data_IF_627117524383
#
_entry.id   IF_627117524383
#
_cell.length_a   1.000
_cell.length_b   1.000
_cell.length_c   1.000
_cell.angle_alpha   90.00
_cell.angle_beta   90.00
_cell.angle_gamma   90.00
#
_symmetry.space_group_name_H-M   'P 1'
#
loop_
_entity.id
_entity.type
_entity.pdbx_description
1 polymer ?
#
# COMPACT_ATOMS: atom_id res chain seq x y z
N UNK A 1 46.07 23.03 52.95
CA UNK A 1 47.01 23.00 51.99
C UNK A 1 46.93 21.77 51.18
N UNK A 2 46.38 22.12 49.62
CA UNK A 2 47.03 20.69 48.61
C UNK A 2 45.71 19.72 48.67
N UNK A 3 44.95 19.33 47.71
CA UNK A 3 44.69 19.51 46.28
C UNK A 3 44.12 18.37 45.03
N UNK A 4 43.26 18.25 44.26
CA UNK A 4 42.92 18.00 43.78
C UNK A 4 42.60 16.36 43.92
N UNK A 5 41.24 15.65 43.24
CA UNK A 5 41.03 15.77 42.26
C UNK A 5 39.34 15.34 42.00
N UNK A 6 38.90 15.71 40.65
CA UNK A 6 37.75 16.01 40.10
C UNK A 6 37.55 14.58 39.59
N UNK A 7 36.44 14.24 39.47
CA UNK A 7 35.94 13.38 38.42
C UNK A 7 34.19 13.45 38.69
N UNK A 8 33.99 14.49 37.74
CA UNK A 8 32.94 14.22 36.93
C UNK A 8 32.65 13.18 36.54
N UNK A 9 31.42 12.39 37.04
CA UNK A 9 30.38 11.46 36.18
C UNK A 9 29.31 12.16 35.23
N UNK A 10 29.44 11.95 33.88
CA UNK A 10 28.57 12.33 33.08
C UNK A 10 26.83 11.83 33.38
N UNK A 11 26.51 13.06 32.50
CA UNK A 11 24.93 12.94 32.35
C UNK A 11 25.10 11.69 31.71
N UNK A 12 23.65 11.13 31.61
CA UNK A 12 23.14 10.36 30.45
C UNK A 12 21.77 10.53 30.83
N UNK A 13 21.49 11.35 29.75
CA UNK A 13 19.93 11.25 29.40
C UNK A 13 20.19 10.51 28.41
N UNK A 14 19.14 8.98 28.74
CA UNK A 14 18.23 8.67 27.86
C UNK A 14 17.11 9.24 26.99
N UNK A 15 17.42 10.22 26.10
CA UNK A 15 16.53 10.37 24.89
C UNK A 15 15.98 9.23 24.04
N UNK A 16 15.03 8.39 24.66
CA UNK A 16 14.04 7.65 23.50
C UNK A 16 13.44 8.20 22.87
N UNK A 17 13.78 9.05 21.78
CA UNK A 17 13.23 9.26 20.58
C UNK A 17 13.31 9.05 19.81
N UNK A 18 12.99 7.44 19.31
CA UNK A 18 13.22 6.75 18.25
C UNK A 18 11.57 6.13 18.17
N UNK A 19 10.47 6.23 17.85
CA UNK A 19 9.44 5.37 17.34
C UNK A 19 10.26 4.88 16.09
N UNK A 20 11.31 3.82 15.88
CA UNK A 20 11.36 2.78 15.05
C UNK A 20 10.41 1.57 15.21
N UNK A 21 9.10 1.48 15.32
CA UNK A 21 8.56 0.17 14.49
C UNK A 21 9.50 -0.85 14.14
N UNK A 22 9.62 -1.77 14.77
CA UNK A 22 11.02 -2.68 14.01
C UNK A 22 10.32 -2.77 12.66
N UNK A 23 10.85 -2.69 11.94
CA UNK A 23 10.84 -3.61 10.35
C UNK A 23 10.44 -4.84 10.71
N UNK A 24 8.97 -4.86 9.94
CA UNK A 24 8.28 -5.85 9.41
C UNK A 24 9.18 -6.79 8.65
N UNK A 25 9.28 -8.15 8.72
CA UNK A 25 10.06 -8.97 8.47
C UNK A 25 10.20 -9.32 6.47
N UNK A 26 10.30 -8.38 6.00
CA UNK A 26 10.75 -7.44 4.79
C UNK A 26 12.60 -7.62 4.39
N UNK A 27 13.21 -7.95 3.76
CA UNK A 27 14.46 -7.27 2.96
C UNK A 27 14.38 -5.92 3.13
N UNK A 28 13.58 -5.25 2.71
CA UNK A 28 13.27 -4.27 2.11
C UNK A 28 11.84 -3.28 2.21
N UNK A 29 11.39 -1.92 1.86
CA UNK A 29 10.44 -1.89 1.95
C UNK A 29 9.07 -2.16 1.55
N UNK A 30 9.60 -2.34 0.33
CA UNK A 30 8.43 -3.27 -1.26
C UNK A 30 9.50 -4.03 -1.76
N UNK A 31 8.94 -5.28 -1.60
CA UNK A 31 9.67 -6.59 -2.24
C UNK A 31 8.59 -7.44 -3.34
N UNK A 32 9.22 -7.55 -3.94
CA UNK A 32 9.23 -7.78 -5.50
C UNK A 32 8.98 -9.56 -5.88
N UNK A 33 8.20 -9.27 -7.09
CA UNK A 33 8.10 -10.98 -7.33
C UNK A 33 9.82 -12.55 -6.94
N UNK A 34 10.87 -11.42 -7.13
CA UNK A 34 12.08 -12.25 -6.50
C UNK A 34 12.54 -12.65 -5.05
N UNK A 35 11.42 -11.84 -4.11
CA UNK A 35 11.60 -11.41 -2.72
C UNK A 35 10.68 -12.72 -2.29
N UNK A 36 9.18 -12.78 -3.48
CA UNK A 36 8.01 -13.26 -3.16
C UNK A 36 8.34 -14.92 -3.57
N UNK A 37 9.37 -15.14 -4.49
CA UNK A 37 9.45 -16.82 -5.28
C UNK A 37 8.35 -16.83 -6.19
N UNK A 38 7.70 -16.13 -6.78
CA UNK A 38 7.25 -16.13 -7.93
C UNK A 38 7.88 -17.00 -9.11
N UNK A 39 6.95 -18.00 -9.97
CA UNK A 39 7.39 -18.86 -10.52
C UNK A 39 8.06 -18.30 -12.14
N UNK A 40 8.94 -18.77 -12.56
CA UNK A 40 9.88 -17.69 -13.70
C UNK A 40 8.50 -18.31 -14.83
N UNK A 41 8.41 -17.58 -15.89
CA UNK A 41 8.04 -17.90 -17.26
C UNK A 41 8.44 -18.75 -17.85
N UNK A 42 8.52 -19.78 -18.60
CA UNK A 42 8.99 -20.83 -19.05
C UNK A 42 9.24 -20.07 -20.74
N UNK A 43 8.71 -18.71 -20.82
CA UNK A 43 8.15 -18.50 -22.36
C UNK A 43 9.34 -17.16 -22.14
N UNK A 44 9.47 -16.56 -21.23
CA UNK A 44 9.56 -14.96 -20.76
C UNK A 44 10.70 -14.76 -19.88
N UNK A 45 11.49 -13.77 -19.65
CA UNK A 45 12.60 -13.96 -19.26
C UNK A 45 12.06 -13.20 -17.92
N UNK A 46 10.96 -13.03 -17.79
CA UNK A 46 10.27 -12.21 -16.43
C UNK A 46 9.64 -13.75 -15.33
N UNK A 47 9.19 -13.32 -14.05
CA UNK A 47 8.47 -13.74 -13.27
C UNK A 47 7.32 -13.44 -13.27
N UNK A 48 6.48 -14.78 -13.76
CA UNK A 48 4.55 -14.05 -13.27
C UNK A 48 4.11 -14.87 -12.22
N UNK A 49 3.20 -14.45 -11.81
CA UNK A 49 2.29 -14.75 -10.45
C UNK A 49 1.07 -15.00 -10.54
N UNK A 50 0.53 -16.41 -11.46
CA UNK A 50 -0.92 -16.12 -11.54
C UNK A 50 -1.44 -16.98 -10.30
N UNK A 51 -2.43 -15.22 -9.69
CA UNK A 51 -3.16 -15.73 -8.38
C UNK A 51 -4.44 -15.94 -8.65
N UNK A 52 -5.21 -17.43 -8.64
CA UNK A 52 -6.25 -17.33 -8.98
C UNK A 52 -6.15 -17.31 -10.02
N UNK A 53 -7.43 -16.72 -10.91
CA UNK A 53 -7.63 -16.58 -12.74
C UNK A 53 -6.92 -15.52 -12.95
N UNK A 54 -5.92 -14.46 -12.27
CA UNK A 54 -5.28 -13.24 -12.96
C UNK A 54 -4.16 -13.34 -12.50
N UNK A 55 -3.01 -13.42 -14.18
CA UNK A 55 -1.82 -13.16 -14.15
C UNK A 55 -0.73 -12.35 -13.71
N UNK A 56 -0.35 -11.80 -13.07
CA UNK A 56 0.32 -10.43 -12.86
C UNK A 56 1.55 -10.49 -13.24
N UNK A 57 1.86 -9.47 -13.76
CA UNK A 57 3.66 -9.20 -14.58
C UNK A 57 4.44 -8.23 -13.48
N UNK A 58 3.63 -8.20 -12.38
CA UNK A 58 4.62 -7.17 -11.76
C UNK A 58 3.37 -7.63 -10.34
N UNK A 59 3.93 -7.57 -9.30
CA UNK A 59 4.04 -7.50 -7.99
C UNK A 59 4.70 -6.79 -6.97
N UNK A 60 4.09 -6.30 -5.74
CA UNK A 60 4.51 -5.36 -4.59
C UNK A 60 3.69 -6.10 -3.50
N UNK A 61 4.79 -6.03 -2.58
CA UNK A 61 4.49 -6.78 -1.24
C UNK A 61 4.65 -5.45 -0.07
N UNK A 62 4.16 -4.57 0.38
CA UNK A 62 4.60 -4.14 0.74
C UNK A 62 3.84 -4.36 2.76
N UNK A 63 4.10 -3.78 3.83
CA UNK A 63 3.64 -3.69 4.98
C UNK A 63 2.61 -2.61 5.76
N UNK A 64 1.79 -2.68 6.48
CA UNK A 64 0.91 -1.53 6.69
C UNK A 64 2.04 -1.24 8.41
N UNK A 65 2.51 -0.32 7.95
CA UNK A 65 2.92 0.50 9.48
C UNK A 65 2.30 0.58 10.75
N UNK A 66 1.80 0.00 11.44
CA UNK A 66 1.12 0.38 12.36
C UNK A 66 2.06 0.17 13.80
N UNK A 67 1.44 0.74 14.86
CA UNK A 67 1.86 1.03 16.35
C UNK A 67 0.80 -0.12 17.38
N UNK A 68 -0.62 -0.93 16.40
CA UNK A 68 -1.00 -1.39 17.29
C UNK A 68 -0.56 -2.64 16.95
N UNK A 69 -0.54 -3.71 17.89
CA UNK A 69 -0.43 -5.06 18.02
C UNK A 69 -1.93 -6.00 17.50
N UNK A 70 -2.99 -5.46 17.70
CA UNK A 70 -3.99 -6.11 16.63
C UNK A 70 -3.72 -5.80 14.87
N UNK A 71 -3.20 -4.99 14.48
CA UNK A 71 -3.08 -4.81 13.21
C UNK A 71 -1.40 -5.25 12.65
N UNK A 72 -0.67 -6.05 13.57
CA UNK A 72 0.60 -6.23 13.30
C UNK A 72 0.36 -7.53 12.03
N UNK A 73 1.57 -7.94 11.34
CA UNK A 73 1.55 -8.92 10.38
C UNK A 73 0.69 -8.21 8.83
N UNK A 74 0.03 -7.35 8.77
CA UNK A 74 -1.24 -7.10 8.04
C UNK A 74 0.01 -6.14 6.70
N UNK A 75 -0.62 -6.47 5.67
CA UNK A 75 0.07 -6.28 4.58
C UNK A 75 -0.86 -5.55 3.55
N UNK A 76 -0.24 -4.86 2.20
CA UNK A 76 -0.67 -4.92 0.91
C UNK A 76 -0.01 -5.71 0.04
N UNK A 77 -0.41 -6.36 -0.89
CA UNK A 77 -0.43 -6.66 -2.46
C UNK A 77 -0.76 -6.29 -2.89
N UNK A 78 0.21 -5.62 -4.18
CA UNK A 78 -0.34 -4.84 -5.51
C UNK A 78 0.04 -6.22 -6.57
N UNK A 79 -0.97 -6.25 -6.93
CA UNK A 79 -0.27 -6.91 -8.97
C UNK A 79 -0.75 -6.39 -10.00
N UNK A 80 -0.13 -6.63 -10.70
CA UNK A 80 -0.02 -5.66 -12.37
C UNK A 80 -0.32 -6.60 -13.29
N UNK A 81 -1.31 -6.78 -13.85
CA UNK A 81 -1.56 -7.42 -14.80
C UNK A 81 -1.48 -6.65 -15.88
N UNK A 82 -1.07 -7.07 -17.18
CA UNK A 82 -0.64 -6.29 -18.92
C UNK A 82 -1.25 -7.02 -19.80
N UNK A 83 -2.11 -6.49 -20.24
CA UNK A 83 -2.71 -6.56 -21.33
C UNK A 83 -2.85 -5.76 -23.13
N UNK A 84 -2.35 -6.06 -23.45
CA UNK A 84 -2.11 -5.73 -25.38
C UNK A 84 -3.37 -5.41 -25.78
N UNK A 85 -4.33 -4.89 -26.49
CA UNK A 85 -5.45 -4.65 -27.51
C UNK A 85 -5.05 -3.68 -28.31
N UNK A 86 -4.55 -3.83 -29.50
CA UNK A 86 -4.33 -3.31 -30.45
C UNK A 86 -3.07 -2.52 -30.24
N UNK A 87 -3.16 -0.99 -30.07
CA UNK A 87 -2.40 0.24 -29.73
C UNK A 87 -2.79 0.18 -28.77
N UNK A 88 -4.00 -0.03 -28.04
CA UNK A 88 -4.27 0.10 -26.25
C UNK A 88 -3.13 -0.62 -24.99
N UNK A 89 -2.87 -0.26 -24.25
CA UNK A 89 -2.02 -1.01 -23.61
C UNK A 89 -3.14 -0.80 -22.28
N UNK A 90 -3.63 -2.04 -21.49
CA UNK A 90 -4.74 -2.04 -20.53
C UNK A 90 -3.26 -2.49 -19.03
N UNK A 91 -3.46 -1.56 -18.23
CA UNK A 91 -3.14 -1.81 -16.74
C UNK A 91 -4.00 -2.26 -15.69
N UNK A 92 -3.74 -3.48 -15.33
CA UNK A 92 -5.05 -3.91 -14.43
C UNK A 92 -4.20 -4.14 -13.00
N UNK A 93 -4.94 -3.37 -11.87
CA UNK A 93 -4.13 -2.90 -11.39
C UNK A 93 -5.02 -3.84 -9.75
N UNK A 94 -4.48 -4.78 -8.82
CA UNK A 94 -5.27 -5.34 -8.26
C UNK A 94 -4.63 -5.47 -6.85
N UNK A 95 -5.27 -4.89 -5.54
CA UNK A 95 -5.13 -5.00 -4.71
C UNK A 95 -5.31 -5.70 -3.75
N UNK A 96 -4.47 -6.34 -2.81
CA UNK A 96 -5.16 -7.62 -1.88
C UNK A 96 -4.82 -7.16 -0.14
N UNK A 97 -5.64 -7.30 0.64
CA UNK A 97 -4.93 -7.36 2.40
C UNK A 97 -4.60 -8.98 2.41
N UNK A 98 -3.30 -8.69 2.62
CA UNK A 98 -2.35 -9.74 3.45
C UNK A 98 -3.04 -10.02 4.92
N UNK A 99 -3.32 -10.78 5.43
CA UNK A 99 -3.60 -11.06 6.89
C UNK A 99 -3.25 -12.09 7.44
N UNK A 100 -2.64 -12.33 8.69
CA UNK A 100 -2.07 -13.47 9.77
C UNK A 100 -3.34 -13.86 9.76
N UNK A 101 -3.44 -15.40 10.28
CA UNK A 101 -4.53 -16.52 11.02
C UNK A 101 -5.00 -15.56 12.02
N UNK A 102 -4.03 -14.49 13.26
CA UNK A 102 -4.40 -14.14 14.26
C UNK A 102 -5.32 -12.27 14.10
N UNK A 103 -5.15 -12.16 12.78
CA UNK A 103 -5.54 -10.88 12.47
C UNK A 103 -7.02 -10.81 12.71
N UNK A 104 -7.93 -9.73 13.77
CA UNK A 104 -9.18 -9.64 13.76
C UNK A 104 -9.10 -8.45 13.62
N UNK A 105 -10.40 -7.98 12.39
CA UNK A 105 -10.73 -6.93 11.95
C UNK A 105 -12.10 -6.87 12.50
N UNK A 106 -12.98 -7.65 13.27
CA UNK A 106 -13.95 -7.54 13.37
C UNK A 106 -14.57 -6.32 14.48
N UNK A 107 -15.33 -5.62 14.20
CA UNK A 107 -15.79 -4.48 14.64
C UNK A 107 -14.81 -3.28 14.83
N UNK A 108 -14.11 -3.16 14.16
CA UNK A 108 -12.70 -2.21 13.92
C UNK A 108 -13.42 -0.94 13.01
N UNK A 109 -14.04 -1.08 12.54
CA UNK A 109 -14.83 0.23 11.38
C UNK A 109 -13.70 0.01 10.19
N UNK A 110 -12.87 -0.68 10.51
CA UNK A 110 -11.33 -0.59 9.70
C UNK A 110 -11.59 0.34 7.95
N UNK A 111 -11.17 0.69 7.42
CA UNK A 111 -11.57 0.99 5.67
C UNK A 111 -10.20 1.64 5.09
N UNK A 112 -10.16 0.87 4.07
CA UNK A 112 -9.08 0.98 2.86
C UNK A 112 -9.53 2.10 1.95
N UNK A 113 -8.15 3.10 1.64
CA UNK A 113 -8.66 4.02 1.02
C UNK A 113 -7.89 4.23 -0.42
N UNK A 114 -8.54 4.54 -1.57
CA UNK A 114 -7.62 4.27 -2.56
C UNK A 114 -7.64 5.68 -3.07
N UNK A 115 -6.74 6.08 -3.62
CA UNK A 115 -6.35 7.29 -4.92
C UNK A 115 -5.85 7.22 -6.22
N UNK A 116 -6.87 6.57 -6.50
CA UNK A 116 -6.41 6.08 -8.01
C UNK A 116 -6.50 6.64 -9.25
N UNK A 117 -6.71 7.92 -8.98
CA UNK A 117 -6.09 9.38 -9.90
C UNK A 117 -4.99 10.25 -8.82
N UNK A 118 -4.33 10.13 -9.16
CA UNK A 118 -3.48 11.06 -8.69
C UNK A 118 -2.25 11.60 -9.57
N UNK A 119 -1.36 12.67 -9.70
CA UNK A 119 -0.07 13.21 -10.72
C UNK A 119 0.64 12.44 -10.46
N UNK A 120 2.05 12.60 -11.67
CA UNK A 120 2.78 11.46 -11.61
C UNK A 120 3.96 12.50 -11.01
N UNK A 121 3.37 13.49 -10.14
CA UNK A 121 4.57 13.95 -9.09
C UNK A 121 4.45 12.85 -8.27
N UNK A 122 3.69 11.79 -7.65
CA UNK A 122 3.88 10.56 -6.86
C UNK A 122 4.76 9.89 -7.27
N UNK A 123 5.99 9.72 -6.58
CA UNK A 123 7.07 9.18 -7.33
C UNK A 123 8.32 8.78 -6.05
N UNK A 124 8.97 8.06 -6.58
CA UNK A 124 10.12 7.82 -5.53
C UNK A 124 11.32 8.41 -6.11
N UNK A 125 12.04 8.88 -5.19
CA UNK A 125 13.62 9.60 -5.96
C UNK A 125 13.26 10.89 -6.64
N UNK A 126 12.58 11.50 -6.34
CA UNK A 126 12.58 13.06 -7.33
C UNK A 126 12.31 12.82 -8.67
N UNK A 127 11.25 11.66 -9.12
CA UNK A 127 10.92 11.29 -10.17
C UNK A 127 12.05 10.09 -11.26
N UNK A 128 13.42 10.32 -10.63
CA UNK A 128 13.92 8.73 -10.81
C UNK A 128 13.10 7.75 -11.09
N UNK A 129 12.57 7.25 -12.42
CA UNK A 129 12.07 5.87 -12.53
C UNK A 129 12.73 4.40 -12.33
N UNK A 130 14.01 4.39 -12.19
CA UNK A 130 14.69 3.34 -11.47
C UNK A 130 14.51 3.15 -10.57
N UNK A 131 14.36 4.04 -9.11
CA UNK A 131 13.72 4.09 -7.65
C UNK A 131 12.52 3.17 -7.94
N UNK A 132 12.54 2.48 -6.93
CA UNK A 132 11.29 1.52 -6.94
C UNK A 132 10.84 1.71 -5.84
N UNK A 133 11.61 1.90 -4.59
CA UNK A 133 11.53 1.93 -3.30
C UNK A 133 11.17 2.89 -2.33
N UNK A 134 10.83 2.83 -1.29
CA UNK A 134 10.45 4.01 -0.71
C UNK A 134 9.23 4.04 0.51
N UNK A 135 9.19 5.23 1.66
CA UNK A 135 7.99 5.24 1.82
C UNK A 135 6.58 6.18 1.27
N UNK A 136 5.78 6.33 1.47
CA UNK A 136 4.99 7.57 1.23
C UNK A 136 5.00 8.56 1.89
N UNK A 137 5.99 9.41 2.60
CA UNK A 137 6.61 10.43 3.10
C UNK A 137 7.38 10.84 1.95
N UNK A 138 8.60 9.46 1.41
CA UNK A 138 9.36 9.84 0.42
C UNK A 138 8.68 10.58 -1.50
N UNK A 139 7.21 9.48 -1.29
CA UNK A 139 6.60 9.33 -2.59
C UNK A 139 5.59 10.83 -2.42
N UNK A 140 5.51 10.98 -1.63
CA UNK A 140 4.53 12.16 -1.21
C UNK A 140 4.84 13.74 -0.65
N UNK A 141 6.03 13.63 0.33
CA UNK A 141 6.10 14.61 1.36
C UNK A 141 5.73 14.20 2.53
N UNK A 142 6.15 14.59 3.75
CA UNK A 142 5.41 14.08 5.40
C UNK A 142 4.51 15.05 5.49
N UNK A 143 4.49 16.07 4.48
CA UNK A 143 3.57 17.08 5.27
C UNK A 143 2.23 16.70 4.44
N UNK A 144 2.00 15.69 3.61
CA UNK A 144 0.93 15.42 2.94
C UNK A 144 0.49 14.12 3.39
N UNK A 145 1.27 13.46 3.25
CA UNK A 145 1.00 11.93 4.26
C UNK A 145 0.33 12.24 5.88
N UNK A 146 0.71 13.23 6.73
CA UNK A 146 0.57 13.50 8.00
C UNK A 146 -0.86 14.62 7.71
N UNK A 147 -1.34 15.08 7.19
CA UNK A 147 -2.59 15.79 6.69
C UNK A 147 -3.36 14.83 5.96
N UNK A 148 -3.42 13.95 5.24
CA UNK A 148 -4.19 12.52 5.13
C UNK A 148 -4.73 11.62 6.21
N UNK A 149 -3.13 11.66 7.17
CA UNK A 149 -4.04 10.88 7.87
C UNK A 149 -4.68 11.54 8.95
N UNK A 150 -4.30 12.91 9.41
CA UNK A 150 -5.27 13.57 10.24
C UNK A 150 -6.37 13.73 9.55
N UNK A 151 -6.49 14.02 8.39
CA UNK A 151 -8.49 14.10 7.91
C UNK A 151 -9.13 12.92 7.86
N UNK A 152 -7.91 11.63 7.89
CA UNK A 152 -8.73 10.73 8.14
C UNK A 152 -9.48 10.59 9.48
N UNK A 153 -8.82 10.66 10.42
CA UNK A 153 -8.29 10.66 11.93
C UNK A 153 -10.35 11.74 12.30
N UNK A 154 -9.95 12.92 11.73
CA UNK A 154 -11.12 13.69 11.83
C UNK A 154 -12.30 13.60 11.32
N UNK A 155 -12.35 12.25 10.03
CA UNK A 155 -13.96 11.89 9.41
C UNK A 155 -14.96 11.59 10.80
N UNK A 156 -15.45 12.46 10.66
CA UNK A 156 -17.04 12.13 11.49
C UNK A 156 -17.85 10.96 10.97
N UNK A 157 -16.64 9.65 11.65
CA UNK A 157 -17.50 8.28 11.48
C UNK A 157 -18.28 7.13 12.57
N UNK A 158 -18.54 8.06 13.69
CA UNK A 158 -18.29 7.82 15.00
C UNK A 158 -19.92 7.11 14.87
N UNK A 159 -20.25 6.09 15.65
CA UNK A 159 -21.51 5.49 15.14
C UNK A 159 -22.20 4.58 13.95
N UNK A 160 -21.16 5.36 12.92
CA UNK A 160 -22.13 4.66 11.29
C UNK A 160 -21.58 3.13 11.16
N UNK A 161 -22.35 2.36 10.39
CA UNK A 161 -21.54 0.81 10.42
C UNK A 161 -20.91 1.35 9.08
N UNK A 162 -19.37 -0.05 9.21
CA UNK A 162 -18.17 0.26 8.76
C UNK A 162 -18.21 0.50 7.13
N UNK A 163 -19.54 0.30 5.93
CA UNK A 163 -20.17 0.96 5.07
C UNK A 163 -19.88 2.27 4.75
N UNK A 164 -20.66 2.51 5.93
CA UNK A 164 -21.00 3.96 5.65
C UNK A 164 -20.30 4.92 6.26
N UNK A 165 -19.19 4.18 7.18
CA UNK A 165 -17.95 5.00 7.72
C UNK A 165 -17.03 5.43 6.24
N UNK A 166 -16.70 4.66 5.55
CA UNK A 166 -15.83 4.06 4.42
C UNK A 166 -16.22 5.05 3.43
N UNK A 167 -17.85 5.34 3.68
CA UNK A 167 -18.63 6.26 2.03
C UNK A 167 -18.09 7.99 3.05
N UNK A 168 -18.70 8.14 4.15
CA UNK A 168 -18.30 8.98 4.91
C UNK A 168 -16.56 9.03 4.73
N UNK A 169 -15.57 8.67 4.77
CA UNK A 169 -14.27 8.90 4.51
C UNK A 169 -13.94 9.01 3.03
N UNK A 170 -14.53 8.55 2.19
CA UNK A 170 -14.67 8.73 0.67
C UNK A 170 -15.21 10.12 0.44
N UNK A 171 -16.26 10.49 1.18
CA UNK A 171 -16.91 12.24 0.73
C UNK A 171 -15.96 13.09 1.21
N UNK A 172 -15.11 12.49 2.85
CA UNK A 172 -14.27 13.67 3.03
C UNK A 172 -12.93 14.45 2.08
N UNK A 173 -12.61 12.84 1.91
CA UNK A 173 -11.14 13.47 0.96
C UNK A 173 -11.66 14.29 -0.19
N UNK A 174 -12.69 13.61 -0.93
CA UNK A 174 -13.43 14.10 -2.44
C UNK A 174 -13.68 15.69 -1.75
N UNK A 175 -14.13 16.19 -1.20
CA UNK A 175 -14.54 17.59 -0.51
C UNK A 175 -13.33 18.40 -0.58
N UNK A 176 -12.27 17.76 0.14
CA UNK A 176 -11.22 18.61 0.72
C UNK A 176 -9.76 17.81 0.58
N UNK A 177 -9.37 18.93 -0.07
CA UNK A 177 -7.80 18.70 -0.93
C UNK A 177 -7.34 20.26 0.24
N UNK A 178 -6.09 19.00 0.93
CA UNK A 178 -4.83 19.81 1.85
C UNK A 178 -4.08 20.49 0.85
N UNK A 179 -3.62 21.62 1.06
CA UNK A 179 -3.08 22.23 0.38
C UNK A 179 -1.33 22.03 0.16
N UNK A 180 -1.15 21.17 1.24
CA UNK A 180 0.49 20.11 1.52
C UNK A 180 -0.03 19.56 0.47
N UNK A 181 -0.94 18.84 0.18
CA UNK A 181 -1.21 17.36 -1.00
C UNK A 181 -1.78 18.20 -2.07
N UNK A 182 -1.63 19.82 -2.73
CA UNK A 182 -2.55 20.15 -4.06
C UNK A 182 -1.39 19.56 -4.81
N UNK A 183 0.23 19.40 -4.87
CA UNK A 183 1.04 19.02 -6.00
C UNK A 183 0.40 17.54 -7.07
N UNK A 184 -0.34 16.60 -5.84
CA UNK A 184 -0.49 15.02 -5.65
C UNK A 184 -1.31 15.02 -6.24
N UNK A 185 -2.43 15.83 -6.47
CA UNK A 185 -3.52 15.33 -7.16
C UNK A 185 -3.58 16.03 -8.31
N UNK A 186 -4.63 15.59 -9.06
CA UNK A 186 -4.44 15.76 -10.87
C UNK A 186 -5.32 17.00 -11.15
N UNK A 187 -5.55 17.91 -10.10
CA UNK A 187 -6.56 19.24 -10.38
C UNK A 187 -6.85 19.71 -8.98
N UNK A 188 -7.68 20.68 -8.58
CA UNK A 188 -7.87 21.49 -7.13
C UNK A 188 -8.66 20.56 -6.26
N UNK A 189 -8.94 19.07 -6.70
CA UNK A 189 -9.58 18.64 -5.51
C UNK A 189 -8.91 16.88 -5.83
N UNK A 190 -9.01 16.11 -5.06
CA UNK A 190 -8.87 14.77 -5.07
C UNK A 190 -9.98 14.40 -6.20
N UNK A 191 -9.88 13.30 -6.63
CA UNK A 191 -10.66 12.44 -7.99
C UNK A 191 -10.17 11.13 -7.85
N UNK A 192 -10.92 10.40 -8.31
CA UNK A 192 -10.58 8.69 -8.32
C UNK A 192 -10.46 7.96 -6.78
N UNK A 193 -11.36 9.05 -6.01
CA UNK A 193 -11.08 8.28 -4.21
C UNK A 193 -12.34 7.39 -4.56
N UNK A 194 -11.34 5.71 -4.13
CA UNK A 194 -12.14 4.99 -3.73
C UNK A 194 -12.02 4.05 -2.33
N UNK A 195 -12.95 3.87 -1.23
CA UNK A 195 -12.92 3.62 -0.30
C UNK A 195 -13.58 2.15 -0.28
N UNK A 196 -12.75 1.16 0.39
CA UNK A 196 -13.36 -0.33 0.84
C UNK A 196 -13.77 -0.43 2.32
N UNK A 197 -15.03 -1.04 2.86
CA UNK A 197 -14.38 -1.69 4.22
C UNK A 197 -13.69 -3.05 4.51
N UNK A 198 -12.80 -2.81 5.71
CA UNK A 198 -12.00 -4.24 6.00
C UNK A 198 -12.46 -5.25 6.91
N UNK A 199 -13.64 -4.47 7.65
CA UNK A 199 -14.55 -4.87 8.66
C UNK A 199 -15.67 -5.32 8.08
N UNK A 200 -16.91 -6.09 8.73
CA UNK A 200 -17.94 -6.49 8.62
C UNK A 200 -18.83 -6.59 7.04
N UNK A 201 -19.90 -7.01 7.17
CA UNK A 201 -20.89 -8.06 5.63
C UNK A 201 -20.35 -7.47 4.61
N UNK A 202 -19.87 -6.04 3.88
CA UNK A 202 -19.30 -6.08 2.96
C UNK A 202 -17.68 -6.03 2.69
N UNK A 203 -16.90 -6.16 3.97
CA UNK A 203 -15.68 -6.83 3.63
C UNK A 203 -15.16 -8.12 2.69
N UNK A 204 -14.22 -8.09 2.29
CA UNK A 204 -13.75 -9.21 0.99
C UNK A 204 -13.20 -9.77 1.94
N UNK A 205 -13.77 -11.17 1.89
CA UNK A 205 -13.28 -12.90 2.58
C UNK A 205 -12.01 -13.25 2.18
N UNK A 206 -11.27 -13.79 2.54
CA UNK A 206 -9.69 -14.53 2.21
C UNK A 206 -10.39 -15.53 0.94
N UNK A 207 -9.57 -15.23 0.21
CA UNK A 207 -8.92 -16.56 -1.33
C UNK A 207 -9.45 -17.98 -0.02
N UNK A 208 -10.33 -18.86 -0.81
CA UNK A 208 -10.61 -19.74 -0.36
C UNK A 208 -9.37 -20.53 -0.98
N UNK A 209 -9.34 -22.06 -0.44
CA UNK A 209 -8.53 -23.12 -0.82
C UNK A 209 -8.84 -23.45 -2.18
N UNK A 210 -10.09 -23.68 -2.57
CA UNK A 210 -10.93 -23.88 -3.66
C UNK A 210 -9.83 -22.89 -5.10
N UNK A 211 -10.45 -21.28 -4.47
CA UNK A 211 -10.35 -20.07 -5.41
C UNK A 211 -8.28 -20.34 -5.60
N UNK A 212 -8.12 -20.77 -4.53
CA UNK A 212 -6.59 -20.45 -4.53
C UNK A 212 -5.49 -22.18 -5.35
N UNK A 213 -6.48 -23.25 -5.91
CA UNK A 213 -6.23 -24.20 -6.97
C UNK A 213 -5.57 -23.88 -8.22
N UNK A 214 -6.09 -22.95 -8.24
CA UNK A 214 -6.01 -22.09 -10.00
C UNK A 214 -4.37 -21.57 -9.83
N UNK A 215 -3.98 -21.10 -8.99
CA UNK A 215 -2.76 -20.46 -8.40
C UNK A 215 -1.53 -20.41 -8.75
N UNK A 216 -0.55 -20.51 -9.31
CA UNK A 216 1.16 -20.81 -9.70
C UNK A 216 1.73 -19.87 -8.28
N UNK A 217 1.10 -19.22 -7.56
CA UNK A 217 2.07 -18.31 -6.81
C UNK A 217 0.85 -18.26 -5.30
N UNK A 218 1.58 -17.24 -4.30
CA UNK A 218 1.37 -16.97 -3.21
C UNK A 218 2.30 -15.49 -2.98
N UNK A 219 1.93 -14.26 -3.06
CA UNK A 219 2.88 -12.87 -3.00
C UNK A 219 2.70 -12.45 -1.74
N UNK A 220 2.77 -13.54 -0.68
CA UNK A 220 3.29 -12.69 0.53
C UNK A 220 3.88 -13.45 1.53
N UNK A 221 4.19 -12.73 2.39
CA UNK A 221 5.37 -13.45 3.40
C UNK A 221 4.33 -13.41 4.63
N UNK A 222 4.58 -13.95 5.77
CA UNK A 222 4.67 -15.57 5.38
C UNK A 222 3.93 -16.17 4.74
N UNK A 223 4.04 -17.38 3.98
CA UNK A 223 3.06 -18.27 3.29
C UNK A 223 1.84 -18.11 3.42
N UNK A 224 1.86 -18.71 4.91
CA UNK A 224 0.70 -19.03 6.02
C UNK A 224 -0.63 -18.13 5.92
N UNK A 225 -0.16 -16.71 5.60
CA UNK A 225 -1.23 -15.54 5.76
C UNK A 225 -1.61 -15.24 4.64
N UNK A 226 -3.08 -15.29 4.70
CA UNK A 226 -4.62 -15.05 3.44
C UNK A 226 -4.19 -13.58 3.04
N UNK A 227 -4.63 -13.84 2.35
CA UNK A 227 -5.24 -12.81 0.80
C UNK A 227 -6.72 -12.51 0.61
N UNK A 228 -6.90 -10.96 0.70
CA UNK A 228 -8.14 -10.95 0.76
C UNK A 228 -7.89 -9.77 -0.73
N UNK A 229 -9.36 -10.23 -1.39
CA UNK A 229 -9.27 -8.87 -2.48
C UNK A 229 -10.40 -7.88 -2.08
N UNK A 230 -9.27 -6.59 -2.37
CA UNK A 230 -9.96 -5.42 -1.75
C UNK A 230 -10.29 -4.39 -2.78
N UNK A 231 -9.38 -4.63 -3.97
CA UNK A 231 -9.99 -3.59 -4.83
C UNK A 231 -9.28 -4.01 -6.51
N UNK A 232 -10.02 -4.41 -7.72
CA UNK A 232 -9.66 -4.09 -9.20
C UNK A 232 -9.62 -3.05 -9.57
N UNK A 233 -8.92 -2.37 -10.17
CA UNK A 233 -8.83 -0.92 -11.30
C UNK A 233 -7.86 -1.31 -12.65
N UNK A 234 -8.61 -0.99 -13.48
CA UNK A 234 -8.04 -0.84 -14.95
C UNK A 234 -7.59 0.43 -15.08
N UNK A 235 -6.99 0.72 -15.88
CA UNK A 235 -5.95 2.00 -16.52
C UNK A 235 -5.45 1.24 -18.27
N UNK A 236 -6.07 2.80 -18.94
CA UNK A 236 -5.69 2.46 -19.82
C UNK A 236 -4.70 3.40 -20.54
N UNK A 237 -3.62 2.72 -21.59
CA UNK A 237 -2.44 3.70 -22.38
C UNK A 237 -2.30 3.98 -23.73
N UNK A 238 -2.79 4.29 -24.44
CA UNK A 238 -2.89 4.44 -25.94
C UNK A 238 -0.98 4.66 -26.35
N UNK A 239 -0.68 3.82 -27.16
CA UNK A 239 0.24 3.15 -27.62
C UNK A 239 0.61 3.75 -28.90
N UNK A 240 1.11 5.50 -28.99
CA UNK A 240 1.29 6.17 -30.19
C UNK A 240 2.73 5.38 -30.80
N UNK A 241 2.76 4.41 -31.78
CA UNK A 241 3.93 3.95 -32.74
C UNK A 241 4.44 5.47 -33.38
N UNK A 242 5.37 6.28 -33.00
CA UNK A 242 6.59 7.08 -33.52
C UNK A 242 7.23 6.11 -34.59
N UNK A 243 6.48 6.28 -36.02
CA UNK A 243 7.00 5.62 -36.97
C UNK A 243 8.40 7.00 -37.51
N UNK A 244 9.23 6.67 -37.06
CA UNK A 244 10.71 7.42 -37.82
C UNK A 244 10.57 7.24 -39.23
N UNK A 245 10.35 8.27 -39.66
CA UNK A 245 10.72 8.09 -41.43
C UNK A 245 12.12 8.34 -41.45
#
# INVERSE_FOLDING_TARGET
MRRHLNRRRLITIIITSLWGVPAQDLPETIVGCADLQCPPNAAATSAECLLVNKTFAAIGLARIPTASSSLDGLSWVEGVAVEDDGNTRHFDKTFYLGAPASADLSGTGSCAVFFTQVSEDVTFGDGDSSITQGTCAQAMSAECVSALTTRALNANVSGLASEDACAALQVEFENNLDASCARYATGTQWTGVVTRPLSGGQAAGPITPLENETSNCWPIVPKQDSLSLVLSSTSNVSMTYLARQ
#
